data_IF_156424760516
#
_entry.id   IF_156424760516
#
_cell.length_a   1.000
_cell.length_b   1.000
_cell.length_c   1.000
_cell.angle_alpha   90.00
_cell.angle_beta   90.00
_cell.angle_gamma   90.00
#
_symmetry.space_group_name_H-M   'P 1'
#
loop_
_entity.id
_entity.type
_entity.pdbx_description
1 polymer ?
#
# COMPACT_ATOMS: atom_id res chain seq x y z
N UNK A 1 29.44 10.96 -17.33
CA UNK A 1 27.87 11.74 -16.03
C UNK A 1 27.47 11.17 -15.61
N UNK A 2 26.35 10.46 -15.88
CA UNK A 2 24.77 9.72 -15.45
C UNK A 2 25.49 8.37 -14.26
N UNK A 3 26.77 7.63 -14.38
CA UNK A 3 27.30 6.76 -14.13
C UNK A 3 27.54 7.30 -12.66
N UNK A 4 28.13 8.70 -12.54
CA UNK A 4 28.94 9.60 -11.84
C UNK A 4 27.33 9.92 -10.24
N UNK A 5 26.30 10.38 -11.11
CA UNK A 5 25.24 10.86 -10.52
C UNK A 5 24.59 9.72 -9.82
N UNK A 6 24.47 8.88 -10.44
CA UNK A 6 23.77 7.66 -9.81
C UNK A 6 24.54 7.07 -8.69
N UNK A 7 25.65 7.01 -8.77
CA UNK A 7 26.82 6.82 -7.30
C UNK A 7 26.19 7.90 -6.66
N UNK A 8 26.70 9.21 -6.67
CA UNK A 8 26.43 10.30 -5.59
C UNK A 8 25.14 10.04 -5.12
N UNK A 9 23.81 9.85 -6.17
CA UNK A 9 22.71 9.64 -5.06
C UNK A 9 22.67 8.34 -4.93
N UNK A 10 23.23 7.23 -4.79
CA UNK A 10 23.18 6.09 -3.79
C UNK A 10 23.91 6.38 -2.33
N UNK A 11 24.94 7.15 -3.03
CA UNK A 11 25.58 7.47 -1.78
C UNK A 11 24.77 8.23 -0.33
N UNK A 12 24.03 9.28 -0.83
CA UNK A 12 23.12 9.97 -0.25
C UNK A 12 22.20 9.29 0.54
N UNK A 13 21.64 7.90 -0.09
CA UNK A 13 20.89 7.37 0.39
C UNK A 13 21.11 6.36 1.24
N UNK A 14 22.55 5.93 1.67
CA UNK A 14 23.11 5.35 2.42
C UNK A 14 23.58 6.18 4.00
N UNK A 15 22.88 7.43 4.23
CA UNK A 15 23.34 8.61 4.74
C UNK A 15 22.59 7.68 6.19
N UNK A 16 23.43 7.77 7.73
CA UNK A 16 22.76 6.60 8.61
C UNK A 16 21.81 7.54 8.86
N UNK A 17 21.14 8.65 9.16
CA UNK A 17 20.52 9.11 9.72
C UNK A 17 19.34 8.51 9.40
N UNK A 18 19.18 8.55 8.23
CA UNK A 18 17.44 7.70 7.51
C UNK A 18 17.56 6.30 8.48
N UNK A 19 18.11 5.99 9.14
CA UNK A 19 18.05 4.13 9.37
C UNK A 19 18.43 4.47 11.16
N UNK A 20 18.11 5.50 11.65
CA UNK A 20 18.65 5.80 12.85
C UNK A 20 17.31 5.51 14.04
N UNK A 21 17.00 4.59 14.35
CA UNK A 21 16.18 4.66 15.59
C UNK A 21 16.25 6.12 16.64
N UNK A 22 15.48 7.09 17.13
CA UNK A 22 15.61 7.40 18.22
C UNK A 22 16.07 6.56 19.84
N UNK A 23 16.52 6.46 20.89
CA UNK A 23 16.63 6.32 21.94
C UNK A 23 15.26 5.81 22.26
N UNK A 24 14.00 5.99 22.40
CA UNK A 24 13.04 5.50 22.34
C UNK A 24 12.43 4.48 21.54
N UNK A 25 13.10 4.25 20.45
CA UNK A 25 12.61 3.43 19.45
C UNK A 25 11.72 3.65 18.21
N UNK A 26 11.92 5.06 18.53
CA UNK A 26 10.82 5.82 16.98
C UNK A 26 11.92 5.58 16.13
N UNK A 27 10.97 5.49 15.07
CA UNK A 27 11.19 5.50 13.65
C UNK A 27 12.10 7.01 13.29
N UNK A 28 13.04 7.24 12.13
CA UNK A 28 13.48 8.56 11.64
C UNK A 28 12.65 9.33 11.13
N UNK A 29 12.94 10.22 11.32
CA UNK A 29 11.65 11.59 10.93
C UNK A 29 11.08 11.05 9.14
N UNK A 30 9.93 11.34 8.74
CA UNK A 30 9.54 11.05 7.70
C UNK A 30 10.46 11.96 6.58
N UNK A 31 10.93 12.93 6.54
CA UNK A 31 11.93 13.69 5.69
C UNK A 31 13.22 13.21 5.34
N UNK A 32 13.54 12.40 6.49
CA UNK A 32 14.50 11.64 6.00
C UNK A 32 14.31 10.22 5.70
N UNK A 33 13.36 9.87 5.68
CA UNK A 33 13.24 8.48 5.27
C UNK A 33 12.74 8.79 3.97
N UNK A 34 12.14 9.88 3.64
CA UNK A 34 11.68 10.22 2.12
C UNK A 34 12.72 10.13 1.43
N UNK A 35 13.44 11.46 1.85
CA UNK A 35 14.90 11.65 1.31
C UNK A 35 15.80 10.07 0.84
N UNK A 36 15.97 9.70 1.53
CA UNK A 36 16.49 8.24 1.41
C UNK A 36 16.14 7.61 0.31
N UNK A 37 14.88 7.22 0.45
CA UNK A 37 14.10 6.55 -0.96
C UNK A 37 13.74 7.46 -2.54
N UNK A 38 13.49 9.14 -2.41
CA UNK A 38 14.00 9.66 -3.28
C UNK A 38 15.11 10.13 -3.99
N UNK A 39 16.66 9.58 -3.07
CA UNK A 39 18.14 9.53 -3.57
C UNK A 39 18.33 8.32 -4.13
N UNK A 40 17.56 7.31 -3.78
CA UNK A 40 18.01 5.28 -4.46
C UNK A 40 17.14 5.44 -5.38
N UNK A 41 15.35 6.23 -5.64
CA UNK A 41 14.98 6.15 -6.95
C UNK A 41 15.69 6.94 -8.16
N UNK A 42 15.81 8.15 -7.69
CA UNK A 42 17.07 8.93 -8.14
C UNK A 42 18.36 8.44 -8.94
N UNK A 43 19.17 7.34 -8.30
CA UNK A 43 19.92 6.58 -8.57
C UNK A 43 19.57 5.88 -9.78
N UNK A 44 18.56 4.91 -9.45
CA UNK A 44 17.74 4.08 -10.65
C UNK A 44 17.60 5.03 -11.64
N UNK A 45 16.74 5.60 -11.72
CA UNK A 45 16.85 6.64 -12.82
C UNK A 45 17.52 6.72 -13.73
N UNK A 46 18.59 7.35 -13.42
CA UNK A 46 19.62 7.49 -13.87
C UNK A 46 20.64 6.53 -14.45
N UNK A 47 20.89 5.62 -13.87
CA UNK A 47 20.97 3.50 -14.60
C UNK A 47 19.84 3.42 -15.84
N UNK A 48 18.75 3.45 -15.42
CA UNK A 48 17.70 3.70 -16.55
C UNK A 48 17.84 4.50 -18.07
N UNK A 49 18.42 5.43 -17.29
CA UNK A 49 18.58 6.61 -18.66
C UNK A 49 19.82 6.37 -19.23
N UNK A 50 20.79 5.38 -18.68
CA UNK A 50 21.80 5.29 -18.99
C UNK A 50 22.31 3.78 -19.90
N UNK A 51 21.60 3.01 -19.98
CA UNK A 51 21.33 1.78 -20.48
C UNK A 51 20.14 1.61 -21.06
N UNK A 52 19.77 0.75 -22.26
CA UNK A 52 18.30 0.24 -22.24
C UNK A 52 18.03 -0.54 -21.24
N UNK A 53 16.70 -0.43 -20.95
CA UNK A 53 15.95 -0.15 -19.66
C UNK A 53 15.03 -1.85 -20.27
N UNK A 54 15.09 -2.85 -19.27
CA UNK A 54 14.11 -4.04 -19.73
C UNK A 54 13.74 -4.46 -17.92
N UNK A 55 12.18 -4.42 -18.60
CA UNK A 55 11.20 -4.63 -17.33
C UNK A 55 11.43 -5.92 -16.49
N UNK A 56 11.37 -6.22 -15.28
CA UNK A 56 11.83 -7.42 -14.36
C UNK A 56 11.22 -7.89 -13.39
N UNK A 57 10.83 -8.79 -13.25
CA UNK A 57 10.14 -8.72 -11.79
C UNK A 57 11.35 -10.32 -11.55
N UNK A 58 11.88 -9.95 -10.26
CA UNK A 58 13.15 -11.00 -9.21
C UNK A 58 12.46 -11.19 -8.27
N UNK A 59 12.36 -12.69 -7.57
CA UNK A 59 12.46 -13.34 -6.65
C UNK A 59 13.64 -13.68 -5.80
N UNK A 60 13.65 -13.14 -4.35
CA UNK A 60 14.82 -13.03 -3.26
C UNK A 60 14.26 -12.70 -2.33
N UNK A 61 15.34 -13.35 -1.19
CA UNK A 61 15.74 -13.00 -0.09
C UNK A 61 16.43 -11.91 0.48
N UNK A 62 16.00 -10.89 0.50
CA UNK A 62 16.85 -9.44 0.35
C UNK A 62 16.66 -8.99 1.58
N UNK A 63 15.63 -9.00 2.62
CA UNK A 63 16.35 -8.67 4.20
C UNK A 63 16.43 -9.71 4.97
N UNK A 64 16.78 -10.92 4.49
CA UNK A 64 17.10 -12.25 5.33
C UNK A 64 16.45 -12.66 6.16
N UNK A 65 15.57 -12.53 6.00
CA UNK A 65 14.17 -13.09 6.95
C UNK A 65 13.98 -14.53 7.04
N UNK A 66 14.43 -15.25 5.61
CA UNK A 66 14.36 -16.32 5.24
C UNK A 66 13.18 -16.54 4.82
N UNK A 67 12.33 -15.41 4.38
CA UNK A 67 11.24 -15.33 2.65
C UNK A 67 11.29 -14.66 2.00
N UNK A 68 11.54 -14.78 0.55
CA UNK A 68 11.30 -13.63 -0.68
C UNK A 68 10.36 -12.78 -0.58
N UNK A 69 10.93 -11.98 -1.27
CA UNK A 69 10.24 -10.47 -1.83
C UNK A 69 10.34 -10.64 -3.33
N UNK A 70 9.27 -9.95 -3.29
CA UNK A 70 9.49 -9.82 -4.83
C UNK A 70 9.34 -8.56 -5.90
N UNK A 71 10.95 -7.89 -6.00
CA UNK A 71 10.84 -6.87 -6.53
C UNK A 71 10.52 -6.45 -7.96
N UNK A 72 10.27 -5.73 -8.30
CA UNK A 72 9.16 -5.44 -9.54
C UNK A 72 9.79 -4.25 -10.02
N UNK A 73 10.85 -4.24 -11.03
CA UNK A 73 11.13 -3.01 -11.70
C UNK A 73 10.39 -2.83 -13.18
N UNK A 74 9.71 -1.60 -13.18
CA UNK A 74 8.29 -1.69 -14.76
C UNK A 74 9.26 0.10 -14.99
N UNK A 75 8.97 0.16 -15.87
CA UNK A 75 9.03 1.71 -16.66
C UNK A 75 8.61 2.68 -15.73
N UNK A 76 7.35 2.59 -14.82
CA UNK A 76 6.83 4.03 -14.28
C UNK A 76 7.32 3.86 -13.04
N UNK A 77 7.35 2.35 -12.64
CA UNK A 77 7.58 2.83 -11.18
C UNK A 77 8.79 1.67 -10.81
N UNK A 78 8.92 0.86 -9.20
CA UNK A 78 9.24 -0.07 -8.94
C UNK A 78 8.48 -0.54 -7.45
N UNK A 79 8.50 -1.53 -6.63
CA UNK A 79 7.28 -2.04 -6.40
C UNK A 79 8.46 -3.21 -5.62
N UNK A 80 8.10 -3.70 -4.03
CA UNK A 80 8.50 -4.47 -3.67
C UNK A 80 7.26 -5.49 -3.07
N UNK A 81 7.16 -6.67 -3.23
CA UNK A 81 6.09 -7.45 -2.47
C UNK A 81 6.40 -8.05 -1.07
N UNK A 82 6.17 -8.15 -0.11
CA UNK A 82 6.30 -8.75 0.45
C UNK A 82 5.72 -10.03 1.07
N UNK A 83 6.25 -10.96 0.94
CA UNK A 83 5.70 -12.69 1.93
C UNK A 83 4.91 -12.31 3.07
N UNK A 84 4.86 -11.44 3.93
CA UNK A 84 4.47 -11.22 5.11
C UNK A 84 3.56 -9.93 4.69
N UNK A 85 2.03 -10.74 5.30
CA UNK A 85 0.75 -10.07 4.37
C UNK A 85 0.54 -10.15 2.80
N UNK A 86 1.24 -10.64 2.57
CA UNK A 86 1.23 -10.47 0.50
C UNK A 86 1.10 -9.31 -0.39
N UNK A 87 1.46 -8.28 0.66
CA UNK A 87 1.15 -6.51 0.19
C UNK A 87 2.44 -6.01 -0.05
N UNK A 88 2.15 -5.10 -0.72
CA UNK A 88 3.46 -4.08 -1.56
C UNK A 88 3.69 -3.08 0.12
N UNK A 89 5.11 -3.40 0.16
CA UNK A 89 5.89 -2.86 1.15
C UNK A 89 6.58 -1.05 0.41
N UNK A 90 6.79 -1.16 -0.85
CA UNK A 90 7.59 -0.32 -1.72
C UNK A 90 6.46 0.16 -3.05
N UNK A 91 6.21 1.50 -3.02
CA UNK A 91 5.83 1.53 -4.45
C UNK A 91 6.72 3.05 -4.94
N UNK A 92 7.95 3.09 -5.12
CA UNK A 92 8.56 3.68 -5.71
C UNK A 92 8.40 4.49 -7.33
N UNK A 93 7.43 5.79 -7.81
CA UNK A 93 7.06 6.20 -8.73
C UNK A 93 8.53 6.96 -9.21
N UNK A 94 8.71 6.44 -10.42
CA UNK A 94 10.14 7.15 -11.08
C UNK A 94 9.74 8.91 -11.76
N UNK A 95 8.89 9.03 -11.95
CA UNK A 95 8.45 10.01 -12.33
C UNK A 95 8.74 11.27 -11.28
N UNK A 96 8.40 11.40 -9.88
CA UNK A 96 8.78 12.39 -8.84
C UNK A 96 9.65 11.46 -7.96
N UNK A 97 10.03 10.77 -7.61
CA UNK A 97 10.66 9.67 -7.20
C UNK A 97 10.82 9.53 -5.81
N UNK A 98 9.27 9.53 -5.49
CA UNK A 98 8.66 8.94 -3.96
C UNK A 98 8.14 7.69 -4.00
N UNK A 99 8.07 7.31 -2.89
CA UNK A 99 7.70 5.97 -2.30
C UNK A 99 6.07 6.46 -1.64
N UNK A 100 5.14 5.80 -2.54
CA UNK A 100 3.68 5.61 -1.99
C UNK A 100 3.67 4.84 -0.73
N UNK A 101 4.24 4.13 -0.51
CA UNK A 101 4.04 2.68 0.52
C UNK A 101 5.25 3.27 1.85
N UNK A 102 5.38 4.00 2.00
CA UNK A 102 6.30 4.51 2.99
C UNK A 102 5.67 5.24 4.37
N UNK A 103 5.07 3.93 4.66
CA UNK A 103 3.81 4.29 6.04
C UNK A 103 4.49 3.74 7.39
N UNK A 104 3.99 4.29 8.37
CA UNK A 104 4.07 3.55 9.68
C UNK A 104 3.29 3.24 10.11
N UNK A 105 2.99 2.23 11.09
CA UNK A 105 2.15 1.69 12.04
C UNK A 105 1.87 2.95 13.04
N UNK A 106 0.81 2.61 13.96
CA UNK A 106 0.51 3.24 14.47
C UNK A 106 0.73 2.74 16.22
N UNK A 107 1.36 3.17 17.36
CA UNK A 107 1.73 2.46 18.82
C UNK A 107 1.10 3.11 19.42
N UNK A 108 0.73 2.18 20.67
CA UNK A 108 -0.46 2.38 21.02
C UNK A 108 0.04 3.37 22.41
N UNK A 109 1.63 3.62 22.64
CA UNK A 109 2.11 4.79 23.62
C UNK A 109 2.00 5.83 22.87
N UNK A 110 1.48 6.50 21.31
CA UNK A 110 1.42 7.80 21.17
C UNK A 110 -0.04 8.01 20.28
N UNK A 111 -0.31 6.98 19.86
CA UNK A 111 -1.38 6.95 18.77
C UNK A 111 -2.90 6.70 19.47
N UNK A 112 -2.63 5.86 21.11
CA UNK A 112 -3.81 5.29 21.52
C UNK A 112 -4.50 4.20 21.13
N UNK A 113 -3.50 3.28 19.84
CA UNK A 113 -4.17 2.59 18.87
C UNK A 113 -2.80 1.97 18.50
N UNK A 114 -3.24 0.53 18.70
CA UNK A 114 -1.82 -0.12 17.99
C UNK A 114 -2.19 -0.96 16.85
N UNK A 115 -1.64 -0.62 15.80
CA UNK A 115 -1.72 -1.70 14.28
C UNK A 115 -0.71 -2.51 14.39
N UNK A 116 -1.02 -4.02 14.56
CA UNK A 116 -0.65 -5.01 14.75
C UNK A 116 0.21 -5.74 13.09
N UNK A 117 0.27 -4.56 12.49
CA UNK A 117 0.58 -5.09 11.12
C UNK A 117 1.04 -3.90 10.59
N UNK A 118 1.86 -4.14 9.06
CA UNK A 118 2.51 -3.24 8.56
C UNK A 118 1.60 -2.50 7.33
N UNK A 119 1.21 -1.26 7.21
CA UNK A 119 0.38 -0.27 6.62
C UNK A 119 0.94 -0.14 5.02
N UNK A 120 1.10 -1.22 4.27
CA UNK A 120 1.63 -1.20 2.85
C UNK A 120 -0.10 -0.80 2.00
N UNK A 121 0.52 -1.34 0.83
CA UNK A 121 -0.92 -1.34 -0.47
C UNK A 121 -0.90 -2.92 -0.28
N UNK A 122 -2.64 -3.03 -0.51
CA UNK A 122 -3.12 -4.34 -0.57
C UNK A 122 -2.79 -4.92 0.51
N UNK A 123 -3.39 -4.14 1.62
CA UNK A 123 -3.63 -5.36 2.69
C UNK A 123 -5.04 -5.75 2.44
N UNK A 124 -4.69 -7.29 2.86
CA UNK A 124 -6.24 -7.81 3.38
C UNK A 124 -6.33 -8.21 4.68
N UNK A 125 -7.83 -8.16 5.29
CA UNK A 125 -8.54 -8.02 6.25
C UNK A 125 -9.82 -8.76 6.12
N UNK A 126 -10.07 -9.68 6.45
CA UNK A 126 -11.72 -10.74 6.62
C UNK A 126 -12.35 -9.58 8.04
N UNK A 127 -12.90 -9.25 8.28
CA UNK A 127 -13.70 -8.73 9.01
C UNK A 127 -15.08 -9.15 9.57
N UNK A 128 -15.82 -9.38 10.91
CA UNK A 128 -17.35 -9.32 11.36
C UNK A 128 -17.75 -7.90 11.04
N UNK A 129 -19.35 -7.99 11.13
CA UNK A 129 -19.62 -6.68 10.84
C UNK A 129 -19.66 -5.76 11.82
N UNK A 130 -19.32 -6.10 13.25
CA UNK A 130 -18.86 -5.14 14.00
C UNK A 130 -17.03 -4.93 14.16
N UNK A 131 -16.28 -5.44 13.87
CA UNK A 131 -15.40 -5.28 13.76
C UNK A 131 -14.81 -4.40 12.70
N UNK A 132 -15.53 -4.39 11.24
CA UNK A 132 -15.12 -3.78 10.32
C UNK A 132 -15.91 -2.30 10.69
N UNK A 133 -16.89 -1.79 11.89
CA UNK A 133 -17.98 -0.49 11.67
C UNK A 133 -16.74 0.06 12.50
N UNK A 134 -15.67 -0.69 13.21
CA UNK A 134 -15.00 -0.32 14.22
C UNK A 134 -13.64 0.57 13.30
N UNK A 135 -13.36 -0.46 12.26
CA UNK A 135 -12.14 -0.52 11.38
C UNK A 135 -12.29 0.94 10.75
N UNK A 136 -13.89 1.39 10.29
CA UNK A 136 -14.46 2.36 9.79
C UNK A 136 -14.06 3.86 9.86
N UNK A 137 -14.34 3.73 11.59
CA UNK A 137 -14.03 4.66 12.51
C UNK A 137 -12.78 4.89 12.65
N UNK A 138 -11.51 4.37 12.22
CA UNK A 138 -9.78 4.29 12.57
C UNK A 138 -9.63 3.84 13.83
N UNK A 139 -10.89 3.20 14.74
CA UNK A 139 -10.34 2.80 15.94
C UNK A 139 -9.96 0.91 15.67
N UNK A 140 -9.38 0.59 16.97
CA UNK A 140 -8.63 -0.86 16.71
C UNK A 140 -9.80 -2.10 16.57
N UNK A 141 -9.60 -2.25 15.19
CA UNK A 141 -10.56 -3.53 15.17
C UNK A 141 -9.33 -4.40 15.28
N UNK A 142 -9.04 -4.86 15.93
CA UNK A 142 -8.30 -6.11 15.68
C UNK A 142 -7.45 -6.19 14.47
N UNK A 143 -6.24 -6.70 13.94
CA UNK A 143 -6.02 -7.09 12.63
C UNK A 143 -6.72 -7.89 12.30
N UNK A 144 -6.97 -8.24 10.86
CA UNK A 144 -7.97 -8.93 9.85
C UNK A 144 -6.68 -10.51 9.69
N UNK A 145 -7.32 -11.49 9.58
CA UNK A 145 -6.76 -12.23 9.68
C UNK A 145 -5.66 -12.58 8.37
N UNK A 146 -5.67 -11.81 7.15
CA UNK A 146 -4.41 -11.76 6.75
C UNK A 146 -3.60 -10.20 6.71
N UNK A 147 -3.75 -9.51 7.23
CA UNK A 147 -2.24 -8.48 7.02
C UNK A 147 -1.17 -8.73 7.82
N UNK A 148 -1.27 -9.66 8.69
CA UNK A 148 0.35 -10.37 9.02
C UNK A 148 0.56 -11.40 8.64
N UNK A 149 -0.70 -12.24 8.22
CA UNK A 149 -0.52 -13.98 7.94
C UNK A 149 1.00 -13.67 6.91
N UNK A 150 1.84 -14.89 7.17
CA UNK A 150 3.18 -15.35 6.18
C UNK A 150 2.43 -16.23 5.01
N UNK A 151 2.13 -15.38 3.79
CA UNK A 151 2.26 -16.12 2.65
C UNK A 151 3.26 -16.77 2.03
N UNK A 152 2.80 -18.41 1.91
CA UNK A 152 3.78 -18.58 0.63
C UNK A 152 3.24 -18.41 -0.58
N UNK A 153 4.95 -19.12 -1.00
CA UNK A 153 4.75 -18.91 -2.93
C UNK A 153 3.81 -20.28 -3.54
N UNK A 154 3.60 -20.21 -3.79
CA UNK A 154 2.29 -21.25 -4.81
C UNK A 154 3.28 -21.13 -6.04
N UNK A 155 3.62 -20.27 -6.59
CA UNK A 155 3.89 -20.47 -8.20
C UNK A 155 4.71 -18.66 -8.30
N UNK A 156 5.95 -19.19 -8.60
CA UNK A 156 6.77 -17.71 -9.38
C UNK A 156 7.08 -17.67 -10.73
N UNK A 157 6.30 -16.78 -12.24
CA UNK A 157 7.05 -16.66 -13.23
C UNK A 157 7.60 -15.13 -13.44
N UNK A 158 8.90 -15.45 -13.25
CA UNK A 158 9.32 -13.71 -13.74
C UNK A 158 9.02 -13.47 -14.99
N UNK A 159 9.00 -14.21 -16.23
CA UNK A 159 8.49 -14.05 -17.42
C UNK A 159 7.47 -13.61 -17.85
N UNK A 160 6.63 -13.86 -16.92
CA UNK A 160 4.70 -13.56 -17.36
C UNK A 160 4.74 -12.45 -16.22
N UNK A 161 5.85 -12.14 -15.09
CA UNK A 161 5.42 -11.22 -14.20
C UNK A 161 4.18 -11.74 -13.18
N UNK A 162 4.51 -12.89 -13.19
CA UNK A 162 3.36 -13.44 -12.59
C UNK A 162 3.46 -14.01 -11.38
N UNK A 163 3.56 -13.62 -9.68
CA UNK A 163 3.32 -14.09 -8.23
C UNK A 163 2.12 -14.85 -7.98
N UNK A 164 2.15 -15.63 -7.29
CA UNK A 164 1.10 -16.35 -6.65
C UNK A 164 1.40 -16.63 -5.42
N UNK A 165 0.60 -16.22 -4.15
CA UNK A 165 0.49 -16.65 -2.97
C UNK A 165 -0.35 -17.47 -2.33
N UNK A 166 -0.56 -17.92 -1.13
CA UNK A 166 -1.15 -18.24 -0.56
C UNK A 166 -1.32 -18.09 0.86
N UNK A 167 -2.23 -17.46 1.45
CA UNK A 167 -2.11 -17.31 3.25
C UNK A 167 -3.12 -17.82 3.64
N UNK A 168 -2.86 -18.77 4.90
CA UNK A 168 -4.07 -19.57 5.84
C UNK A 168 -4.29 -19.11 7.13
N UNK A 169 -5.47 -18.52 7.79
CA UNK A 169 -5.34 -18.41 9.24
C UNK A 169 -6.85 -18.84 9.73
N UNK A 170 -7.13 -18.01 10.79
CA UNK A 170 -8.57 -18.51 11.29
C UNK A 170 -9.52 -17.11 11.75
N UNK A 171 -10.61 -17.42 11.18
CA UNK A 171 -11.46 -16.33 11.74
C UNK A 171 -12.61 -16.63 12.67
N UNK A 172 -12.43 -15.78 13.31
CA UNK A 172 -13.57 -15.22 14.62
C UNK A 172 -13.11 -15.63 15.56
N UNK A 173 -13.97 -16.06 17.05
CA UNK A 173 -13.63 -16.96 18.49
C UNK A 173 -14.31 -18.27 17.64
N UNK A 174 -14.78 -19.41 16.70
CA UNK A 174 -15.08 -20.10 16.27
C UNK A 174 -13.88 -20.59 15.48
N UNK A 175 -12.94 -20.23 15.31
CA UNK A 175 -11.88 -21.04 14.38
C UNK A 175 -11.89 -21.41 13.62
N UNK A 176 -12.51 -20.47 12.92
CA UNK A 176 -13.09 -20.93 11.14
C UNK A 176 -11.79 -20.97 10.31
N UNK A 177 -11.28 -22.19 9.74
CA UNK A 177 -10.17 -21.50 8.98
C UNK A 177 -10.88 -21.54 7.74
N UNK A 178 -10.05 -20.43 7.47
CA UNK A 178 -9.80 -19.65 6.10
C UNK A 178 -8.54 -19.75 5.63
N UNK A 179 -8.62 -19.61 3.42
CA UNK A 179 -7.28 -19.38 2.83
C UNK A 179 -7.70 -18.63 2.03
N UNK A 180 -6.89 -17.55 1.69
CA UNK A 180 -6.45 -16.64 0.66
C UNK A 180 -5.76 -16.93 -0.51
N UNK A 181 -6.07 -17.15 -1.80
CA UNK A 181 -5.05 -17.20 -3.29
C UNK A 181 -4.84 -15.47 -3.37
N UNK A 182 -3.70 -15.07 -3.54
CA UNK A 182 -3.72 -14.09 -4.35
C UNK A 182 -2.59 -14.07 -5.32
N UNK A 183 -3.14 -13.23 -6.42
CA UNK A 183 -2.80 -13.72 -7.80
C UNK A 183 -2.34 -11.95 -8.17
N UNK A 184 -0.85 -11.89 -8.66
CA UNK A 184 -0.73 -10.30 -9.12
C UNK A 184 0.06 -10.93 -10.49
N UNK A 185 -0.74 -9.96 -11.39
CA UNK A 185 0.12 -9.58 -12.64
C UNK A 185 0.69 -8.34 -13.01
N UNK A 186 1.94 -8.07 -13.00
CA UNK A 186 2.61 -7.37 -12.69
C UNK A 186 3.14 -6.79 -14.31
N UNK A 187 2.09 -5.47 -14.87
CA UNK A 187 2.39 -4.47 -15.87
C UNK A 187 3.27 -3.43 -16.02
N UNK A 188 3.67 -2.23 -17.16
CA UNK A 188 4.52 -1.08 -17.03
C UNK A 188 3.60 -0.17 -16.38
N UNK A 189 2.50 -0.33 -16.22
CA UNK A 189 1.57 0.78 -15.74
C UNK A 189 0.81 0.49 -14.57
N UNK A 190 1.40 -0.80 -13.62
CA UNK A 190 0.58 -1.12 -12.22
C UNK A 190 0.42 -2.41 -12.79
N UNK A 191 -0.74 -2.90 -11.74
CA UNK A 191 -0.92 -4.38 -11.37
C UNK A 191 -2.43 -4.67 -11.46
N UNK A 192 -2.76 -6.06 -11.84
CA UNK A 192 -3.94 -6.66 -11.49
C UNK A 192 -4.04 -7.68 -10.39
N UNK A 193 -4.89 -7.52 -9.78
CA UNK A 193 -4.80 -7.76 -8.06
C UNK A 193 -6.13 -9.35 -8.29
N UNK A 194 -5.71 -10.57 -8.20
CA UNK A 194 -6.75 -11.30 -7.97
C UNK A 194 -6.78 -11.93 -6.44
N UNK A 195 -7.97 -12.45 -6.05
CA UNK A 195 -8.22 -12.82 -4.66
C UNK A 195 -9.00 -13.78 -4.54
N UNK A 196 -8.96 -15.18 -4.22
CA UNK A 196 -10.07 -16.09 -3.90
C UNK A 196 -9.82 -16.50 -2.58
N UNK A 197 -10.27 -15.79 -1.80
CA UNK A 197 -11.08 -16.31 -0.43
C UNK A 197 -12.10 -17.36 0.06
N UNK A 198 -11.67 -18.74 0.39
CA UNK A 198 -12.39 -19.30 0.73
C UNK A 198 -12.83 -20.13 1.99
N UNK A 199 -13.84 -20.63 2.45
CA UNK A 199 -13.54 -21.24 3.51
C UNK A 199 -13.69 -22.34 3.69
N UNK A 200 -12.41 -23.00 4.23
CA UNK A 200 -11.67 -24.42 4.64
C UNK A 200 -12.59 -25.25 5.51
N UNK A 201 -13.60 -24.87 6.36
CA UNK A 201 -14.61 -25.46 7.63
C UNK A 201 -16.06 -25.67 7.05
N UNK A 202 -16.25 -26.48 7.70
CA UNK A 202 -17.58 -26.94 7.23
C UNK A 202 -18.89 -25.66 7.80
N UNK A 203 -18.54 -24.85 8.97
CA UNK A 203 -19.03 -24.40 8.99
C UNK A 203 -19.99 -22.78 8.22
N UNK A 204 -20.75 -22.36 7.82
CA UNK A 204 -20.65 -20.82 7.04
C UNK A 204 -20.76 -19.57 8.13
N UNK A 205 -20.03 -18.90 7.47
CA UNK A 205 -19.39 -17.33 7.83
C UNK A 205 -20.04 -16.34 6.98
N UNK A 206 -20.02 -15.30 7.65
CA UNK A 206 -20.56 -13.95 6.95
C UNK A 206 -19.38 -12.68 7.36
N UNK A 207 -19.07 -12.02 6.53
CA UNK A 207 -17.80 -10.29 7.11
C UNK A 207 -17.75 -9.89 6.35
N UNK A 208 -17.19 -8.81 6.08
CA UNK A 208 -16.51 -8.15 5.01
C UNK A 208 -15.13 -8.34 4.99
N UNK A 209 -14.86 -8.99 3.45
CA UNK A 209 -13.35 -8.44 2.93
C UNK A 209 -12.80 -7.60 2.55
N UNK A 210 -11.97 -6.84 3.35
CA UNK A 210 -11.22 -5.59 2.90
C UNK A 210 -9.77 -5.99 2.24
N UNK A 211 -9.76 -4.66 1.34
CA UNK A 211 -8.20 -4.33 0.44
C UNK A 211 -8.40 -3.09 1.04
N UNK A 212 -6.99 -3.12 2.11
CA UNK A 212 -6.72 -1.87 2.31
C UNK A 212 -5.40 -1.26 1.76
N UNK A 213 -5.16 -0.23 1.27
CA UNK A 213 -3.78 0.66 0.78
C UNK A 213 -4.01 2.17 1.28
N UNK A 214 -2.45 2.26 1.80
CA UNK A 214 -2.19 3.29 2.47
C UNK A 214 -1.04 4.31 1.92
N UNK A 215 -1.05 5.51 1.12
CA UNK A 215 -0.86 6.10 0.70
C UNK A 215 -0.08 7.26 1.66
N UNK A 216 1.35 7.16 1.71
CA UNK A 216 2.39 8.12 2.58
C UNK A 216 2.10 9.46 1.83
N UNK A 217 2.17 10.41 3.17
CA UNK A 217 2.03 12.00 2.80
C UNK A 217 3.46 12.20 1.95
N UNK A 218 3.42 13.34 0.94
CA UNK A 218 4.52 13.60 0.10
C UNK A 218 4.22 14.86 0.17
N UNK A 219 3.90 15.56 0.40
CA UNK A 219 3.32 17.25 1.19
C UNK A 219 3.66 17.52 2.46
N UNK A 220 4.77 18.22 2.94
CA UNK A 220 5.20 18.50 4.30
C UNK A 220 4.94 19.69 5.00
N UNK A 221 3.74 20.73 3.58
CA UNK A 221 3.71 21.67 3.64
C UNK A 221 2.69 22.26 5.25
N UNK A 222 1.47 20.95 5.42
CA UNK A 222 1.09 20.72 6.54
C UNK A 222 1.05 19.30 7.08
N UNK A 223 1.49 19.33 8.08
CA UNK A 223 1.46 17.58 8.48
C UNK A 223 -0.08 17.46 9.12
N UNK A 224 -0.98 18.04 9.49
CA UNK A 224 -2.57 17.83 9.78
C UNK A 224 -3.08 17.41 8.44
N UNK A 225 -2.48 17.86 7.06
CA UNK A 225 -3.22 17.54 6.26
C UNK A 225 -2.65 16.68 4.90
N UNK A 226 -3.49 16.01 4.47
CA UNK A 226 -3.29 15.18 3.42
C UNK A 226 -3.67 15.70 2.02
N UNK A 227 -2.49 15.23 1.23
CA UNK A 227 -2.38 16.33 -0.32
C UNK A 227 -3.02 14.98 -1.28
N UNK A 228 -3.85 14.19 -1.29
CA UNK A 228 -5.10 13.84 -1.91
C UNK A 228 -6.20 13.87 -1.73
N UNK A 229 -6.40 14.10 -3.44
CA UNK A 229 -7.64 14.30 -4.37
C UNK A 229 -8.78 12.73 -4.33
N UNK A 230 -9.59 13.08 -3.62
CA UNK A 230 -10.37 11.39 -4.09
C UNK A 230 -11.98 11.51 -5.49
N UNK A 231 -11.85 10.83 -6.55
CA UNK A 231 -12.93 10.76 -7.43
C UNK A 231 -13.59 9.34 -7.59
N UNK A 232 -14.54 9.30 -7.27
CA UNK A 232 -15.37 7.93 -7.35
C UNK A 232 -16.02 7.67 -8.15
N UNK A 233 -17.13 6.41 -9.15
CA UNK A 233 -18.22 6.44 -9.33
C UNK A 233 -18.59 4.93 -8.75
N UNK A 234 -19.80 5.98 -8.63
CA UNK A 234 -21.08 5.26 -7.40
C UNK A 234 -22.61 5.48 -8.05
N UNK A 235 -22.70 3.90 -8.57
CA UNK A 235 -23.71 3.94 -9.77
C UNK A 235 -23.86 4.94 -10.61
N UNK A 236 -22.80 4.78 -11.72
CA UNK A 236 -22.71 5.19 -12.94
C UNK A 236 -22.54 7.22 -12.48
N UNK A 237 -22.54 7.67 -11.14
CA UNK A 237 -22.45 8.79 -11.04
C UNK A 237 -21.04 9.27 -10.87
N UNK A 238 -20.64 10.90 -11.15
CA UNK A 238 -19.18 10.89 -10.46
C UNK A 238 -19.38 11.81 -9.45
N UNK A 239 -18.13 11.22 -8.25
CA UNK A 239 -18.45 11.94 -6.93
C UNK A 239 -16.82 12.14 -6.85
N UNK A 240 -16.73 13.71 -6.29
CA UNK A 240 -15.26 14.02 -6.02
C UNK A 240 -15.07 14.74 -5.02
N UNK A 241 -13.81 14.81 -4.00
CA UNK A 241 -13.73 15.42 -2.80
C UNK A 241 -11.80 15.98 -3.23
N UNK A 242 -12.08 17.03 -3.16
CA UNK A 242 -10.79 18.22 -3.52
C UNK A 242 -9.81 17.35 -2.20
N UNK A 243 -10.30 17.73 -1.36
CA UNK A 243 -9.14 16.74 0.26
C UNK A 243 -10.07 16.07 0.76
N UNK A 244 -9.84 15.00 1.51
CA UNK A 244 -9.90 13.99 1.78
C UNK A 244 -9.66 13.90 3.31
N UNK A 245 -10.03 15.27 3.97
CA UNK A 245 -9.72 15.20 5.45
C UNK A 245 -10.15 14.79 6.63
N UNK A 246 -11.91 14.31 5.98
CA UNK A 246 -12.59 13.16 6.97
C UNK A 246 -12.74 12.11 5.77
N UNK A 247 -13.37 11.18 7.03
CA UNK A 247 -13.92 9.87 6.82
C UNK A 247 -14.88 9.98 5.45
N UNK A 248 -14.18 8.89 4.29
CA UNK A 248 -15.94 8.82 3.31
C UNK A 248 -15.99 7.34 3.14
N UNK A 249 -17.05 7.17 3.53
CA UNK A 249 -17.83 5.41 3.02
C UNK A 249 -18.80 5.93 1.61
N UNK A 250 -18.59 4.71 0.72
CA UNK A 250 -19.52 4.62 -0.10
C UNK A 250 -19.80 3.55 -0.85
N UNK A 251 -20.66 3.00 -1.17
CA UNK A 251 -20.56 1.71 -1.71
C UNK A 251 -21.02 1.85 -3.09
N UNK A 252 -21.27 0.37 -3.74
CA UNK A 252 -21.56 0.25 -5.27
C UNK A 252 -20.45 1.21 -5.99
N UNK A 253 -19.40 1.16 -5.76
CA UNK A 253 -18.06 1.53 -6.20
C UNK A 253 -17.26 0.78 -7.67
N UNK A 254 -17.42 1.49 -8.81
CA UNK A 254 -16.88 0.74 -9.81
C UNK A 254 -15.65 1.42 -10.34
N UNK A 255 -15.16 2.28 -9.63
CA UNK A 255 -14.21 3.46 -10.26
C UNK A 255 -13.71 3.93 -9.09
N UNK A 256 -12.40 3.85 -8.51
CA UNK A 256 -11.62 4.92 -7.94
C UNK A 256 -10.51 5.74 -7.98
N UNK A 257 -10.46 6.80 -8.00
CA UNK A 257 -8.82 7.31 -8.17
C UNK A 257 -8.45 8.53 -7.32
N UNK A 258 -7.81 8.24 -6.77
CA UNK A 258 -6.77 8.80 -5.85
C UNK A 258 -5.42 9.76 -6.41
N UNK A 259 -5.54 11.23 -6.31
CA UNK A 259 -4.73 12.10 -6.71
C UNK A 259 -3.59 12.78 -5.97
N UNK A 260 -2.38 12.47 -5.62
CA UNK A 260 -1.27 13.12 -5.30
C UNK A 260 -1.56 14.68 -5.67
N UNK A 261 -1.89 15.71 -5.67
CA UNK A 261 -2.02 17.01 -5.75
C UNK A 261 -1.15 18.18 -5.98
N UNK A 262 0.32 17.46 -4.75
CA UNK A 262 1.38 18.15 -5.28
C UNK A 262 2.35 17.78 -6.75
N UNK A 263 2.04 16.06 -6.74
CA UNK A 263 2.86 15.58 -7.95
C UNK A 263 1.56 15.84 -8.95
N UNK A 264 0.49 15.68 -8.85
CA UNK A 264 -0.15 15.10 -10.08
C UNK A 264 -0.21 13.70 -10.72
N UNK A 265 0.60 12.81 -9.63
CA UNK A 265 0.54 11.27 -9.80
C UNK A 265 -1.13 10.66 -9.42
N UNK A 266 -1.65 9.61 -10.19
CA UNK A 266 -3.22 9.41 -9.41
C UNK A 266 -2.72 7.77 -10.05
N UNK A 267 -3.58 7.41 -8.95
CA UNK A 267 -3.76 5.62 -8.40
C UNK A 267 -4.98 5.55 -8.85
N UNK A 268 -5.49 4.03 -9.87
CA UNK A 268 -7.16 4.02 -10.08
C UNK A 268 -7.08 2.96 -10.06
N UNK A 269 -8.26 2.56 -9.35
CA UNK A 269 -8.72 1.49 -8.72
C UNK A 269 -10.14 0.94 -9.88
N UNK A 270 -10.02 -0.17 -10.16
CA UNK A 270 -11.16 -0.69 -11.22
C UNK A 270 -11.34 -2.03 -10.89
N UNK A 271 -12.19 -2.33 -9.56
CA UNK A 271 -12.74 -3.77 -9.21
C UNK A 271 -13.59 -4.66 -10.51
N UNK A 272 -13.61 -5.37 -10.60
CA UNK A 272 -14.22 -6.13 -11.49
C UNK A 272 -15.74 -6.33 -10.84
N UNK A 273 -16.18 -6.43 -10.02
CA UNK A 273 -17.56 -5.68 -9.69
C UNK A 273 -17.50 -4.83 -8.44
N UNK A 274 -18.76 -4.14 -8.79
CA UNK A 274 -18.94 -3.24 -7.26
C UNK A 274 -18.79 -3.50 -6.29
N UNK A 275 -17.46 -2.47 -5.63
CA UNK A 275 -17.14 -2.62 -4.06
C UNK A 275 -17.80 -1.33 -3.28
N UNK A 276 -17.52 -1.21 -2.09
CA UNK A 276 -17.99 -0.25 -1.13
C UNK A 276 -16.26 -0.03 -0.61
N UNK A 277 -16.37 1.14 -1.01
CA UNK A 277 -14.90 2.03 -0.16
C UNK A 277 -15.18 2.79 1.24
N UNK A 278 -14.23 2.83 1.75
CA UNK A 278 -13.93 3.22 2.85
C UNK A 278 -12.32 4.29 2.75
N UNK A 279 -11.96 5.61 2.54
CA UNK A 279 -11.48 6.50 3.23
C UNK A 279 -11.58 7.33 4.34
N UNK A 280 -10.09 7.70 4.73
CA UNK A 280 -9.99 7.75 6.11
C UNK A 280 -8.38 8.74 6.02
N UNK A 281 -7.77 9.66 6.69
CA UNK A 281 -6.63 9.99 6.84
C UNK A 281 -6.62 9.62 7.91
N UNK A 282 -5.24 9.19 7.79
CA UNK A 282 -4.66 8.57 9.46
C UNK A 282 -3.21 9.30 9.76
N UNK A 283 -3.54 9.99 11.34
CA UNK A 283 -2.73 10.77 11.82
C UNK A 283 -1.23 9.73 12.83
N UNK A 284 -0.43 10.14 12.89
CA UNK A 284 0.71 9.32 13.64
C UNK A 284 1.57 10.61 14.33
N UNK A 285 1.47 10.03 15.57
CA UNK A 285 1.93 10.91 16.57
C UNK A 285 3.24 10.34 17.17
N UNK A 286 4.37 11.52 17.18
CA UNK A 286 5.89 10.92 17.44
C UNK A 286 6.00 11.76 18.78
N UNK A 287 7.11 11.74 19.53
CA UNK A 287 7.89 12.63 20.78
C UNK A 287 8.60 13.57 19.49
N UNK A 288 7.99 14.90 20.52
CA UNK A 288 9.31 16.32 20.06
C UNK A 288 9.97 16.52 20.95
N UNK A 289 11.38 16.77 20.42
CA UNK A 289 11.94 17.52 21.86
C UNK A 289 11.74 18.68 22.27
N UNK A 290 10.63 19.26 21.97
CA UNK A 290 10.49 20.99 22.05
C UNK A 290 8.58 21.35 22.87
N UNK A 291 8.78 19.35 22.96
CA UNK A 291 6.97 19.19 23.61
C UNK A 291 6.83 18.19 24.80
N UNK A 292 6.34 18.62 25.67
CA UNK A 292 5.76 17.39 26.57
C UNK A 292 4.94 16.41 26.20
N UNK A 293 4.24 16.38 25.04
CA UNK A 293 3.02 15.96 24.31
C UNK A 293 3.58 15.25 23.04
N UNK A 294 3.31 14.07 22.53
CA UNK A 294 3.48 13.81 21.63
C UNK A 294 2.73 14.36 20.54
N UNK A 295 3.48 15.03 19.32
CA UNK A 295 2.59 15.48 18.22
C UNK A 295 2.44 15.24 16.96
N UNK A 296 2.10 15.74 15.77
CA UNK A 296 1.76 15.10 14.26
C UNK A 296 2.59 14.87 13.84
N UNK A 297 3.51 13.49 13.42
CA UNK A 297 5.16 13.83 12.46
C UNK A 297 4.50 13.08 11.42
N UNK A 298 3.47 13.13 10.91
CA UNK A 298 2.86 12.63 9.67
C UNK A 298 1.59 12.22 9.34
N UNK A 299 0.94 12.46 8.21
CA UNK A 299 0.27 11.77 7.62
C UNK A 299 -0.01 10.69 6.80
N UNK A 300 -1.35 9.40 6.69
CA UNK A 300 -1.40 8.76 5.33
C UNK A 300 -2.63 8.94 5.34
N UNK A 301 -2.94 8.44 4.00
CA UNK A 301 -4.04 8.58 3.34
C UNK A 301 -4.78 7.18 3.38
N UNK A 302 -5.69 6.37 3.45
CA UNK A 302 -6.28 5.11 3.78
C UNK A 302 -7.16 5.32 3.08
N UNK A 303 -7.38 4.17 1.78
CA UNK A 303 -8.37 4.02 1.19
C UNK A 303 -8.30 2.57 0.88
N UNK A 304 -9.51 1.67 1.52
CA UNK A 304 -9.91 0.32 1.59
C UNK A 304 -11.42 0.35 0.82
N UNK A 305 -11.12 -0.80 -0.37
CA UNK A 305 -12.08 -1.17 -1.19
C UNK A 305 -12.58 -2.77 0.01
N UNK A 306 -14.17 -2.98 -0.01
CA UNK A 306 -14.85 -3.60 0.83
C UNK A 306 -15.77 -4.17 0.35
N UNK A 307 -16.41 -5.51 -0.06
CA UNK A 307 -17.31 -6.64 -0.61
C UNK A 307 -17.77 -7.07 0.78
N UNK A 308 -19.44 -7.38 1.27
CA UNK A 308 -20.04 -7.98 2.01
C UNK A 308 -20.36 -9.24 1.50
N UNK A 309 -19.90 -10.37 2.23
CA UNK A 309 -20.02 -11.98 2.03
C UNK A 309 -20.51 -12.99 2.69
N UNK A 310 -21.19 -13.87 2.39
CA UNK A 310 -22.03 -14.96 3.17
C UNK A 310 -21.23 -16.51 2.17
N UNK A 311 -20.05 -17.30 2.85
CA UNK A 311 -19.74 -18.39 2.66
C UNK A 311 -20.26 -19.34 3.71
N UNK A 312 -20.88 -20.63 2.76
CA UNK A 312 -20.85 -21.64 2.77
C UNK A 312 -19.76 -22.37 3.00
N UNK A 313 -19.99 -23.51 4.51
CA UNK A 313 -18.64 -24.55 4.33
C UNK A 313 -17.77 -24.64 2.77
N UNK A 314 -17.04 -24.76 2.67
CA UNK A 314 -16.11 -25.01 1.47
C UNK A 314 -16.56 -24.46 0.41
N UNK A 315 -16.72 -23.15 -0.17
CA UNK A 315 -17.29 -22.23 -0.75
C UNK A 315 -16.18 -21.45 -0.73
N UNK A 316 -15.93 -20.63 -2.21
CA UNK A 316 -14.85 -19.51 -2.03
C UNK A 316 -15.86 -18.75 -2.82
N UNK A 317 -15.31 -17.11 -2.83
CA UNK A 317 -15.67 -16.01 -3.43
C UNK A 317 -14.67 -15.39 -4.28
N UNK A 318 -14.33 -14.49 -5.49
CA UNK A 318 -13.27 -14.45 -6.26
C UNK A 318 -13.26 -12.70 -6.08
N UNK A 319 -12.64 -11.83 -6.12
CA UNK A 319 -12.72 -10.78 -6.31
C UNK A 319 -11.04 -10.26 -7.16
N UNK A 320 -11.46 -9.26 -8.09
CA UNK A 320 -9.91 -8.83 -9.32
C UNK A 320 -10.19 -6.90 -8.75
N UNK A 321 -9.17 -6.48 -8.61
CA UNK A 321 -8.97 -4.97 -9.08
C UNK A 321 -7.85 -4.80 -10.07
N UNK A 322 -7.81 -4.20 -10.89
CA UNK A 322 -6.98 -3.52 -11.74
C UNK A 322 -6.83 -1.97 -11.10
N UNK A 323 -5.20 -1.77 -11.34
CA UNK A 323 -4.46 -0.88 -9.92
C UNK A 323 -3.36 -0.19 -11.44
N UNK A 324 -4.02 0.77 -11.58
CA UNK A 324 -3.43 1.54 -13.47
C UNK A 324 -2.63 2.80 -12.03
N UNK A 325 -1.33 3.12 -12.54
CA UNK A 325 -0.77 4.21 -12.01
C UNK A 325 -0.41 5.68 -13.61
N UNK A 326 -0.97 7.01 -12.83
CA UNK A 326 -1.03 7.73 -14.07
C UNK A 326 -0.22 8.60 -13.85
N UNK A 327 1.03 9.27 -14.55
CA UNK A 327 2.03 10.31 -14.47
C UNK A 327 1.60 11.19 -15.08
N UNK A 328 1.93 12.06 -15.33
CA UNK A 328 1.46 13.48 -15.73
C UNK A 328 2.93 13.26 -17.24
N UNK A 329 1.82 13.75 -18.77
CA UNK A 329 3.11 13.68 -19.76
C UNK A 329 3.77 15.12 -19.58
N UNK A 330 5.08 13.89 -20.46
CA UNK A 330 6.35 14.93 -20.27
C UNK A 330 5.72 15.61 -21.06
N UNK A 331 5.96 17.37 -20.72
CA UNK A 331 5.83 18.84 -22.06
C UNK A 331 7.38 17.87 -22.34
N UNK A 332 7.11 18.07 -24.23
CA UNK A 332 7.83 18.54 -25.05
C UNK A 332 7.93 19.38 -25.20
N UNK A 333 9.43 19.62 -24.95
CA UNK A 333 10.28 20.99 -24.48
C UNK A 333 10.33 21.49 -26.49
N UNK A 334 9.59 22.15 -27.09
CA UNK A 334 10.60 22.27 -28.51
C UNK A 334 12.09 22.48 -28.13
N UNK A 335 12.57 21.99 -28.59
CA UNK A 335 13.95 22.66 -28.89
C UNK A 335 13.62 23.90 -30.22
N UNK A 336 13.94 25.25 -29.38
CA UNK A 336 13.93 26.56 -29.81
C UNK A 336 15.00 26.29 -30.39
#
# INVERSE_FOLDING_TARGET
ARKMAARKSLWKAQTGEAFLCSPEGVFPDKKMRQAAYKNLTEAEKYIREAVPFKESVTSFDYNADGHNEYLCSMEKYTACISARGGQITELNVIHNLENYADNLSRIEKFDKVNDNYERGLFVEHVFSKEEFSDYKKGLPSGCGVFSKALFREAEFNGTKKEIKLKGEGTYSNLDIPISLRKRYLINSNGFMVQYILKNEGPIAFSGNFVVESNFAQTDFSNADKNSYKLDLISDGNGISYETADEPVVKKDISFVQITDTSSNISFVYEPNEEAGISCQPLLFKRPDLNSETPQIAENTFTASLFWEFDLAGGMEIEKTINFTIITPKKRRTKKI
#
